data_IF_316756659902
#
_entry.id   IF_316756659902
#
_cell.length_a   1.000
_cell.length_b   1.000
_cell.length_c   1.000
_cell.angle_alpha   90.00
_cell.angle_beta   90.00
_cell.angle_gamma   90.00
#
_symmetry.space_group_name_H-M   'P 1'
#
loop_
_entity.id
_entity.type
_entity.pdbx_description
1 polymer ?
#
# COMPACT_ATOMS: atom_id res chain seq x y z
N UNK A 1 -6.52 -13.10 -7.85
CA UNK A 1 -4.79 -12.58 -8.36
C UNK A 1 -3.98 -11.87 -7.35
N UNK A 2 -2.63 -12.51 -7.12
CA UNK A 2 -2.11 -12.28 -6.19
C UNK A 2 -1.46 -10.77 -5.74
N UNK A 3 -2.05 -10.15 -4.25
CA UNK A 3 -1.90 -8.88 -3.93
C UNK A 3 -0.28 -8.62 -4.05
N UNK A 4 0.23 -7.63 -4.69
CA UNK A 4 2.03 -7.29 -4.47
C UNK A 4 1.41 -5.66 -3.76
N UNK A 5 2.66 -5.81 -2.90
CA UNK A 5 2.89 -4.65 -1.72
C UNK A 5 3.40 -3.30 -2.83
N UNK A 6 3.02 -2.10 -3.04
CA UNK A 6 3.53 -1.04 -3.47
C UNK A 6 4.02 0.05 -2.86
N UNK A 7 5.38 -0.04 -2.43
CA UNK A 7 5.70 0.85 -1.37
C UNK A 7 6.13 2.79 -2.47
N UNK A 8 5.98 3.07 -2.39
CA UNK A 8 5.96 4.91 -2.90
C UNK A 8 6.93 5.32 -2.05
N UNK A 9 8.45 5.64 -2.46
CA UNK A 9 9.20 6.75 -1.79
C UNK A 9 9.24 7.83 -1.90
N UNK A 10 9.29 8.85 -1.07
CA UNK A 10 8.88 9.77 -0.97
C UNK A 10 7.78 10.41 -1.40
N UNK A 11 6.95 10.43 0.44
CA UNK A 11 5.85 10.86 0.46
C UNK A 11 5.39 12.61 0.15
N UNK A 12 6.17 13.15 0.18
CA UNK A 12 5.96 14.84 -0.24
C UNK A 12 5.71 14.64 -1.97
N UNK A 13 6.72 13.84 -2.93
CA UNK A 13 5.91 13.44 -4.33
C UNK A 13 4.97 13.06 -4.47
N UNK A 14 5.11 11.61 -4.17
CA UNK A 14 3.61 11.36 -4.65
C UNK A 14 1.90 11.67 -4.34
N UNK A 15 2.44 12.18 -2.62
CA UNK A 15 0.67 13.08 -2.61
C UNK A 15 0.50 14.58 -3.54
N UNK A 16 1.80 14.84 -4.44
CA UNK A 16 1.32 15.74 -4.97
C UNK A 16 1.14 14.98 -6.81
N UNK A 17 1.83 14.15 -6.74
CA UNK A 17 1.41 12.96 -8.19
C UNK A 17 -0.28 12.55 -8.21
N UNK A 18 -0.58 12.00 -7.76
CA UNK A 18 -1.49 11.44 -7.23
C UNK A 18 -2.44 11.52 -5.61
N UNK A 19 -4.03 11.91 -6.44
CA UNK A 19 -4.67 11.62 -5.04
C UNK A 19 -5.60 11.06 -5.01
N UNK A 20 -5.40 9.62 -4.35
CA UNK A 20 -5.54 8.84 -3.91
C UNK A 20 -7.03 8.89 -3.20
N UNK A 21 -7.78 9.64 -2.58
CA UNK A 21 -8.78 10.04 -2.23
C UNK A 21 -9.59 10.72 -3.46
N UNK A 22 -9.02 11.48 -3.94
CA UNK A 22 -9.94 11.24 -5.22
C UNK A 22 -10.07 10.33 -6.51
N UNK A 23 -8.83 9.32 -6.52
CA UNK A 23 -9.73 7.88 -7.21
C UNK A 23 -10.43 6.90 -6.51
N UNK A 24 -10.50 7.20 -5.03
CA UNK A 24 -11.38 6.36 -4.08
C UNK A 24 -12.75 6.78 -4.83
N UNK A 25 -12.84 8.13 -4.55
CA UNK A 25 -14.24 8.74 -4.89
C UNK A 25 -14.71 8.52 -6.51
N UNK A 26 -13.96 8.69 -7.25
CA UNK A 26 -14.44 8.02 -8.73
C UNK A 26 -14.41 6.79 -8.93
N UNK A 27 -14.26 6.03 -8.12
CA UNK A 27 -14.37 4.64 -7.82
C UNK A 27 -13.33 3.73 -9.16
N UNK A 28 -12.20 4.78 -9.02
CA UNK A 28 -11.45 4.10 -10.09
C UNK A 28 -10.25 2.68 -9.12
N UNK A 29 -10.22 3.34 -7.17
CA UNK A 29 -9.66 2.00 -6.83
C UNK A 29 -10.86 1.76 -5.47
N UNK A 30 -10.17 0.75 -5.05
CA UNK A 30 -11.11 0.11 -4.07
C UNK A 30 -10.25 0.52 -2.67
N UNK A 31 -11.50 0.94 -1.63
CA UNK A 31 -10.54 0.70 -0.55
C UNK A 31 -9.68 0.13 0.24
N UNK A 32 -9.81 -1.41 -0.57
CA UNK A 32 -9.49 -2.38 -0.12
C UNK A 32 -7.99 -2.43 -0.92
N UNK A 33 -7.84 -2.01 -1.86
CA UNK A 33 -6.45 -1.73 -2.80
C UNK A 33 -5.54 -0.95 -2.52
N UNK A 34 -6.28 0.09 -1.85
CA UNK A 34 -5.18 1.48 -0.42
C UNK A 34 -4.49 0.74 0.16
N UNK A 35 -4.83 -0.32 0.85
CA UNK A 35 -3.74 -1.95 2.01
C UNK A 35 -2.71 -1.99 1.03
N UNK A 36 -2.89 -1.75 -0.31
CA UNK A 36 -1.40 -2.22 -1.12
C UNK A 36 -0.42 -1.24 -1.28
N UNK A 37 -0.92 0.03 -1.14
CA UNK A 37 -0.07 1.04 -1.65
C UNK A 37 0.54 2.09 0.29
N UNK A 38 1.72 1.78 -0.28
CA UNK A 38 2.58 2.58 1.61
C UNK A 38 3.53 3.72 0.18
N UNK A 39 3.42 5.14 1.33
CA UNK A 39 3.82 6.18 1.25
C UNK A 39 5.07 6.03 2.28
N UNK A 40 6.50 6.00 1.51
CA UNK A 40 7.69 5.90 3.16
C UNK A 40 8.27 7.21 2.56
N UNK A 41 9.39 7.41 3.21
CA UNK A 41 10.54 8.56 2.99
C UNK A 41 11.55 7.62 3.34
N UNK A 42 11.96 6.94 4.09
CA UNK A 42 13.24 6.30 4.54
C UNK A 42 13.40 4.66 4.14
N UNK A 43 14.16 4.53 4.13
CA UNK A 43 14.88 3.20 3.63
C UNK A 43 14.42 1.84 4.84
N UNK A 44 13.98 2.21 5.74
CA UNK A 44 14.06 1.49 7.39
C UNK A 44 12.36 1.17 7.14
N UNK A 45 11.58 2.25 6.62
CA UNK A 45 10.19 2.21 6.76
C UNK A 45 9.70 1.48 5.48
N UNK A 46 10.13 1.14 4.37
CA UNK A 46 10.36 0.37 3.27
C UNK A 46 10.15 -1.03 4.05
N UNK A 47 11.48 -1.60 4.67
CA UNK A 47 11.39 -2.96 5.05
C UNK A 47 10.13 -3.07 6.01
N UNK A 48 10.17 -2.41 6.74
CA UNK A 48 9.03 -1.97 7.71
C UNK A 48 7.34 -2.52 6.89
N UNK A 49 7.25 -1.81 5.62
CA UNK A 49 5.90 -2.14 5.25
C UNK A 49 5.66 -2.97 4.79
N UNK A 50 7.13 -4.02 4.30
CA UNK A 50 7.30 -4.98 3.43
C UNK A 50 6.94 -6.11 4.58
N UNK A 51 7.56 -6.36 5.70
CA UNK A 51 7.07 -7.15 6.70
C UNK A 51 5.74 -7.19 7.51
N UNK A 52 5.02 -5.71 7.54
CA UNK A 52 3.67 -6.01 7.97
C UNK A 52 2.56 -6.03 6.79
N UNK A 53 3.36 -5.94 5.55
CA UNK A 53 2.01 -6.28 4.09
C UNK A 53 2.71 -8.06 4.33
N UNK A 54 3.39 -9.08 4.07
CA UNK A 54 3.59 -10.08 4.62
C UNK A 54 3.36 -10.92 5.08
N UNK A 55 3.44 -10.36 6.76
CA UNK A 55 2.82 -10.64 8.03
C UNK A 55 1.65 -10.75 7.91
N UNK A 56 0.73 -9.73 7.57
CA UNK A 56 -0.57 -9.63 7.29
C UNK A 56 -1.38 -10.95 6.47
N UNK A 57 -0.38 -10.87 5.57
CA UNK A 57 -0.90 -11.89 4.65
C UNK A 57 -0.46 -13.71 4.87
N UNK A 58 0.51 -13.89 6.17
CA UNK A 58 0.71 -15.21 6.40
C UNK A 58 -0.38 -14.65 7.90
N UNK A 59 -0.84 -14.07 7.82
CA UNK A 59 -2.61 -14.50 8.91
C UNK A 59 -3.54 -14.61 8.57
N UNK A 60 -3.70 -13.87 7.00
CA UNK A 60 -4.75 -14.41 6.08
C UNK A 60 -4.84 -15.45 5.27
N UNK A 61 -3.82 -15.62 4.81
CA UNK A 61 -3.74 -17.28 4.00
C UNK A 61 -3.31 -18.13 5.05
N UNK A 62 -3.86 -18.10 6.29
CA UNK A 62 -3.66 -19.17 7.29
C UNK A 62 -5.47 -20.04 7.62
N UNK A 63 -6.42 -18.97 7.23
CA UNK A 63 -7.81 -19.23 7.42
C UNK A 63 -8.14 -20.18 5.80
N UNK A 64 -8.09 -21.39 6.13
CA UNK A 64 -8.61 -22.04 5.04
C UNK A 64 -8.78 -23.74 5.31
#
# INVERSE_FOLDING_TARGET
MQRVPVVLVGRAFWRRVVDFDLLLDEGYVSSSDLDLFTCVDDAEEIVSALERFYVNRAAGDGAT
#
